data_IF_289228382573
#
_entry.id   IF_289228382573
#
_cell.length_a   1.000
_cell.length_b   1.000
_cell.length_c   1.000
_cell.angle_alpha   90.00
_cell.angle_beta   90.00
_cell.angle_gamma   90.00
#
_symmetry.space_group_name_H-M   'P 1'
#
loop_
_entity.id
_entity.type
_entity.pdbx_description
1 polymer ?
#
# COMPACT_ATOMS: atom_id res chain seq x y z
N UNK A 1 14.31 -20.49 -1.71
CA UNK A 1 12.98 -21.21 -2.15
C UNK A 1 12.50 -20.15 -2.64
N UNK A 2 12.00 -19.60 -3.88
CA UNK A 2 11.12 -18.15 -3.96
C UNK A 2 9.86 -17.91 -3.75
N UNK A 3 9.20 -19.00 -3.43
CA UNK A 3 8.00 -19.29 -2.87
C UNK A 3 8.10 -20.49 -1.30
N UNK A 4 7.57 -19.43 -0.24
CA UNK A 4 7.81 -19.79 0.84
C UNK A 4 6.40 -20.94 1.17
N UNK A 5 6.76 -22.39 1.52
CA UNK A 5 5.13 -23.27 1.12
C UNK A 5 4.48 -23.55 2.63
N UNK A 6 5.09 -22.86 3.52
CA UNK A 6 4.92 -22.82 4.75
C UNK A 6 4.80 -21.01 5.45
N UNK A 7 3.59 -20.76 5.95
CA UNK A 7 3.74 -19.63 6.44
C UNK A 7 3.17 -19.91 8.02
N UNK A 8 3.87 -18.97 8.92
CA UNK A 8 3.64 -19.13 10.65
C UNK A 8 2.66 -18.45 11.19
N UNK A 9 1.68 -17.70 9.89
CA UNK A 9 0.54 -17.05 10.56
C UNK A 9 -0.64 -17.71 10.81
N UNK A 10 -0.65 -17.44 12.06
CA UNK A 10 -1.94 -18.25 12.67
C UNK A 10 -2.33 -17.58 13.57
N UNK A 11 -3.73 -16.72 12.61
CA UNK A 11 -4.74 -16.04 13.36
C UNK A 11 -5.66 -16.49 14.56
N UNK A 12 -6.42 -16.24 15.22
CA UNK A 12 -6.89 -16.71 16.27
C UNK A 12 -8.54 -17.39 15.65
N UNK A 13 -8.41 -18.66 16.39
CA UNK A 13 -9.79 -19.26 16.06
C UNK A 13 -11.26 -18.76 15.67
N UNK A 14 -11.20 -17.87 16.59
CA UNK A 14 -12.58 -16.89 16.05
C UNK A 14 -12.64 -15.88 15.01
N UNK A 15 -11.35 -15.88 14.66
CA UNK A 15 -11.10 -15.38 13.16
C UNK A 15 -10.85 -16.14 11.65
N UNK A 16 -11.84 -16.89 12.23
CA UNK A 16 -12.18 -17.97 11.23
C UNK A 16 -12.30 -17.77 9.22
N UNK A 17 -12.20 -16.65 8.90
CA UNK A 17 -12.36 -16.29 7.28
C UNK A 17 -11.80 -14.72 7.02
N UNK A 18 -11.36 -14.96 5.75
CA UNK A 18 -10.62 -13.58 5.27
C UNK A 18 -11.82 -12.28 5.56
N UNK A 19 -13.08 -12.45 5.48
CA UNK A 19 -13.70 -11.19 5.43
C UNK A 19 -13.62 -10.46 7.42
N UNK A 20 -14.10 -12.35 8.25
CA UNK A 20 -13.70 -11.59 9.25
C UNK A 20 -12.39 -10.88 9.86
N UNK A 21 -11.32 -11.49 9.44
CA UNK A 21 -9.63 -10.89 9.59
C UNK A 21 -9.52 -9.65 8.85
N UNK A 22 -10.13 -9.42 8.05
CA UNK A 22 -9.91 -7.66 6.92
C UNK A 22 -10.95 -6.64 7.82
N UNK A 23 -11.89 -6.94 8.27
CA UNK A 23 -13.15 -6.18 8.84
C UNK A 23 -12.33 -6.48 11.04
N UNK A 24 -12.09 -6.90 10.93
CA UNK A 24 -11.74 -7.05 12.76
C UNK A 24 -10.32 -5.76 13.40
N UNK A 25 -9.26 -5.91 12.49
CA UNK A 25 -8.53 -5.21 13.10
C UNK A 25 -8.83 -3.45 12.76
N UNK A 26 -10.02 -3.43 11.55
CA UNK A 26 -10.58 -1.83 11.68
C UNK A 26 -11.12 -1.53 12.85
N UNK A 27 -12.06 -2.37 13.04
CA UNK A 27 -13.23 -2.05 14.13
C UNK A 27 -12.43 -2.27 15.61
N UNK A 28 -11.61 -3.26 16.04
CA UNK A 28 -11.32 -3.53 17.45
C UNK A 28 -9.57 -3.67 17.62
N UNK A 29 -8.55 -3.29 16.90
CA UNK A 29 -7.45 -3.22 17.07
C UNK A 29 -7.48 -1.39 17.74
N UNK A 30 -6.99 -1.82 18.82
CA UNK A 30 -6.52 -0.86 19.38
C UNK A 30 -5.73 0.57 18.80
N UNK A 31 -5.72 1.84 18.44
CA UNK A 31 -4.91 2.80 18.29
C UNK A 31 -3.70 2.45 18.19
N UNK A 32 -2.70 1.76 17.87
CA UNK A 32 -0.94 1.91 18.51
C UNK A 32 -0.62 3.44 19.32
N UNK A 33 -0.07 3.69 20.24
CA UNK A 33 0.07 5.23 20.51
C UNK A 33 1.68 5.43 19.50
N UNK A 34 1.20 6.80 18.86
CA UNK A 34 2.34 6.76 17.69
C UNK A 34 2.03 8.59 18.06
N UNK A 35 3.28 9.40 18.23
CA UNK A 35 2.71 10.94 17.75
C UNK A 35 4.04 11.21 17.03
N UNK A 36 3.63 10.95 15.32
CA UNK A 36 4.27 11.72 14.62
C UNK A 36 4.59 13.00 14.14
N UNK A 37 5.98 13.33 13.80
CA UNK A 37 6.09 14.74 13.50
C UNK A 37 5.74 14.61 12.24
N UNK A 38 4.54 15.80 12.08
CA UNK A 38 4.19 16.05 9.99
C UNK A 38 4.66 16.75 9.38
N UNK A 39 5.11 16.83 8.10
CA UNK A 39 5.91 17.19 7.15
C UNK A 39 5.41 17.87 6.33
N UNK A 40 5.43 18.73 5.52
CA UNK A 40 4.57 18.81 3.94
C UNK A 40 5.60 19.15 2.97
N UNK A 41 5.49 18.28 1.58
CA UNK A 41 6.63 18.56 0.94
C UNK A 41 5.72 19.25 -0.41
N UNK A 42 6.46 19.66 -1.35
CA UNK A 42 6.09 20.04 -2.55
C UNK A 42 6.71 19.16 -3.58
N UNK A 43 5.49 18.62 -4.29
CA UNK A 43 6.11 17.86 -5.49
C UNK A 43 6.44 18.70 -6.47
N UNK A 44 6.87 18.44 -8.18
CA UNK A 44 7.34 18.64 -9.18
C UNK A 44 6.19 19.88 -9.67
N UNK A 45 5.49 19.16 -9.87
CA UNK A 45 4.33 19.38 -10.77
C UNK A 45 3.00 20.08 -9.90
N UNK A 46 4.00 20.90 -8.66
CA UNK A 46 3.23 22.20 -7.89
C UNK A 46 1.82 21.55 -6.83
N UNK A 47 1.93 20.50 -7.08
CA UNK A 47 1.30 19.99 -5.58
C UNK A 47 1.97 20.03 -4.05
N UNK A 48 1.20 18.82 -3.14
CA UNK A 48 1.93 18.72 -2.33
C UNK A 48 1.82 17.14 -1.53
N UNK A 49 3.02 16.50 -0.57
CA UNK A 49 2.84 15.40 -0.35
C UNK A 49 3.07 15.68 1.38
N UNK A 50 1.78 15.00 2.16
CA UNK A 50 1.79 15.19 3.82
C UNK A 50 3.06 13.73 4.37
N UNK A 51 3.66 13.90 5.01
CA UNK A 51 5.04 12.95 5.48
C UNK A 51 4.72 12.99 7.04
N UNK A 52 4.26 11.90 7.34
CA UNK A 52 4.73 11.88 8.99
C UNK A 52 5.88 10.86 9.36
N UNK A 53 6.62 11.49 10.18
CA UNK A 53 7.82 11.31 10.68
C UNK A 53 7.93 10.57 12.09
N UNK A 54 8.29 8.77 11.99
CA UNK A 54 8.13 8.42 13.64
C UNK A 54 9.68 8.08 14.23
N UNK A 55 10.40 8.41 14.61
CA UNK A 55 11.60 8.68 15.37
C UNK A 55 11.81 7.22 15.53
N UNK A 56 13.41 6.63 15.95
CA UNK A 56 13.42 5.25 16.09
C UNK A 56 14.10 5.38 17.40
N UNK A 57 13.38 4.69 18.29
CA UNK A 57 13.62 4.34 19.40
C UNK A 57 15.27 3.71 20.15
N UNK A 58 16.07 4.75 20.79
CA UNK A 58 17.46 4.19 21.10
C UNK A 58 18.14 4.95 20.07
N UNK A 59 19.80 4.06 20.45
CA UNK A 59 20.99 5.22 19.68
C UNK A 59 21.06 3.96 18.74
N UNK A 60 21.37 4.22 17.63
CA UNK A 60 22.03 2.93 16.39
C UNK A 60 22.49 3.73 15.04
N UNK A 61 23.04 3.04 14.49
CA UNK A 61 22.94 3.68 12.64
C UNK A 61 21.43 4.13 12.13
N UNK A 62 21.69 5.19 11.77
CA UNK A 62 20.74 6.05 10.56
C UNK A 62 19.86 5.12 9.84
N UNK A 63 18.77 4.14 10.09
CA UNK A 63 18.47 3.30 9.00
C UNK A 63 16.70 4.21 8.75
N UNK A 64 16.56 4.29 7.52
CA UNK A 64 15.17 4.72 7.23
C UNK A 64 13.93 3.05 6.62
N UNK A 65 12.86 3.68 7.14
CA UNK A 65 11.92 2.76 6.64
C UNK A 65 10.50 3.81 6.18
N UNK A 66 10.25 3.43 4.91
CA UNK A 66 9.56 4.56 4.32
C UNK A 66 7.72 3.05 4.15
N UNK A 67 6.92 3.58 4.37
CA UNK A 67 5.46 3.21 4.89
C UNK A 67 4.88 3.59 4.02
N UNK A 68 3.95 2.66 2.72
CA UNK A 68 2.72 3.35 1.60
C UNK A 68 1.66 2.69 2.27
N UNK A 69 0.40 3.44 2.54
CA UNK A 69 -0.42 2.70 2.79
C UNK A 69 -1.54 2.10 1.57
N UNK A 70 -2.61 1.83 1.90
CA UNK A 70 -4.18 0.76 1.27
C UNK A 70 -4.92 2.51 0.21
N UNK A 71 -5.54 2.14 -0.37
CA UNK A 71 -6.62 2.59 -0.74
C UNK A 71 -7.38 3.41 0.14
N UNK A 72 -7.51 5.21 0.14
CA UNK A 72 -8.29 5.68 0.96
C UNK A 72 -7.77 5.81 2.41
N UNK A 73 -6.87 4.73 2.25
CA UNK A 73 -5.88 5.06 3.75
C UNK A 73 -5.56 6.44 4.27
N UNK A 74 -4.59 6.36 4.89
CA UNK A 74 -3.63 7.57 5.03
C UNK A 74 -2.14 7.12 6.41
N UNK A 75 -1.05 7.73 6.42
CA UNK A 75 -0.23 7.42 7.26
C UNK A 75 -0.43 7.21 8.59
N UNK A 76 -1.56 7.33 9.19
CA UNK A 76 -2.11 7.25 11.04
C UNK A 76 -3.24 6.11 10.94
N UNK A 77 -3.69 5.11 9.85
CA UNK A 77 -4.28 3.78 9.99
C UNK A 77 -3.95 3.01 10.77
N UNK A 78 -4.36 1.95 11.89
CA UNK A 78 -3.94 0.86 12.46
C UNK A 78 -2.74 0.68 12.21
N UNK A 79 -2.77 -0.15 11.10
CA UNK A 79 -2.33 -0.92 10.34
C UNK A 79 -0.79 -0.33 10.51
N UNK A 80 -0.72 1.08 9.66
CA UNK A 80 0.46 1.52 9.26
C UNK A 80 1.19 2.18 10.46
N UNK A 81 0.48 2.46 11.55
CA UNK A 81 1.00 3.02 13.07
C UNK A 81 1.38 1.99 13.85
N UNK A 82 0.81 0.84 13.49
CA UNK A 82 1.07 -0.94 14.27
C UNK A 82 2.53 -1.28 13.69
N UNK A 83 3.18 -1.04 12.07
CA UNK A 83 4.37 -1.32 11.28
C UNK A 83 4.73 -0.46 12.00
N UNK A 84 4.72 1.02 11.86
CA UNK A 84 5.81 1.83 12.47
C UNK A 84 5.97 1.70 13.62
N UNK A 85 5.11 1.70 14.57
CA UNK A 85 6.06 1.11 16.19
C UNK A 85 6.58 0.12 16.13
N UNK A 86 6.57 -1.01 15.16
CA UNK A 86 7.24 -2.04 15.17
C UNK A 86 8.55 -1.98 14.73
N UNK A 87 8.72 -1.05 13.73
CA UNK A 87 10.26 -0.68 12.87
C UNK A 87 10.48 0.27 14.00
N UNK A 88 9.93 1.04 14.53
CA UNK A 88 10.64 2.27 15.42
C UNK A 88 11.65 1.24 16.71
N UNK A 89 10.90 0.93 17.31
CA UNK A 89 10.99 0.10 18.28
C UNK A 89 12.50 -0.86 17.76
N UNK A 90 12.14 -1.04 16.17
CA UNK A 90 13.92 -2.19 15.84
C UNK A 90 14.96 -1.01 15.32
N UNK A 91 14.68 0.61 16.03
CA UNK A 91 15.71 1.49 15.38
C UNK A 91 15.60 1.96 14.03
N UNK A 92 14.50 1.91 13.48
CA UNK A 92 14.31 2.49 11.90
C UNK A 92 13.78 3.83 12.45
N UNK A 93 13.90 4.70 11.87
CA UNK A 93 13.45 5.77 11.27
C UNK A 93 11.98 6.00 10.42
N UNK A 94 11.12 5.94 10.89
CA UNK A 94 10.25 5.56 9.49
C UNK A 94 9.13 6.68 9.44
N UNK A 95 9.33 6.88 7.86
CA UNK A 95 8.43 7.97 6.61
C UNK A 95 7.61 7.24 6.69
N UNK A 96 6.04 7.31 7.01
CA UNK A 96 4.58 6.74 6.29
C UNK A 96 4.39 8.34 5.69
N UNK A 97 3.85 8.57 4.70
CA UNK A 97 3.27 9.39 3.60
C UNK A 97 2.10 8.80 3.44
N UNK A 98 1.13 10.29 3.15
CA UNK A 98 0.03 10.57 2.70
C UNK A 98 -0.57 10.32 1.32
N UNK A 99 -1.15 10.12 0.39
CA UNK A 99 -1.54 10.00 -0.65
C UNK A 99 -1.95 11.24 -1.23
N UNK A 100 -1.76 11.66 -1.93
CA UNK A 100 -2.74 12.86 -2.72
C UNK A 100 -4.08 13.45 -2.06
N UNK A 101 -4.71 13.86 -1.34
CA UNK A 101 -5.53 14.27 -0.89
C UNK A 101 -6.36 12.99 -0.01
N UNK A 102 -5.25 12.88 0.76
CA UNK A 102 -5.48 11.69 2.18
C UNK A 102 -5.19 12.42 3.20
N UNK A 103 -3.44 13.05 3.06
CA UNK A 103 -3.37 13.74 4.44
C UNK A 103 -4.37 14.51 5.16
N UNK A 104 -5.58 14.58 5.13
CA UNK A 104 -6.75 15.14 5.78
C UNK A 104 -6.93 17.01 4.82
N UNK A 105 -6.12 17.44 4.18
CA UNK A 105 -6.66 18.38 3.09
C UNK A 105 -6.77 17.70 1.38
N UNK A 106 -7.50 18.59 0.94
CA UNK A 106 -7.44 18.36 -0.42
C UNK A 106 -5.81 18.42 -1.13
N UNK A 107 -5.13 17.54 -2.05
CA UNK A 107 -4.29 18.59 -2.78
C UNK A 107 -4.48 19.22 -3.68
N UNK A 108 -3.55 20.12 -3.97
CA UNK A 108 -3.58 21.14 -5.02
C UNK A 108 -4.23 20.56 -6.62
N UNK A 109 -3.66 19.45 -7.17
CA UNK A 109 -4.11 19.89 -8.27
C UNK A 109 -5.51 18.41 -8.74
N UNK A 110 -6.49 19.04 -9.89
CA UNK A 110 -7.47 17.99 -9.75
C UNK A 110 -7.60 17.02 -9.84
N UNK A 111 -6.06 16.53 -10.44
CA UNK A 111 -5.58 14.90 -10.39
C UNK A 111 -5.52 14.76 -8.74
N UNK A 112 -5.86 13.26 -8.04
CA UNK A 112 -5.26 13.44 -6.93
C UNK A 112 -4.46 12.02 -6.92
N UNK A 113 -4.75 10.25 -6.93
CA UNK A 113 -3.58 9.68 -6.29
C UNK A 113 -4.32 8.08 -7.38
N UNK A 114 -3.31 7.70 -8.14
CA UNK A 114 -3.69 6.32 -8.29
C UNK A 114 -3.08 5.17 -7.99
N UNK A 115 -3.38 4.19 -8.50
CA UNK A 115 -3.06 2.65 -7.83
C UNK A 115 -1.44 2.45 -8.10
N UNK A 116 -0.67 2.92 -9.80
CA UNK A 116 0.42 2.93 -9.92
C UNK A 116 0.90 4.14 -9.88
N UNK A 117 1.27 5.16 -9.21
CA UNK A 117 1.68 6.20 -9.14
C UNK A 117 3.39 6.20 -8.30
N UNK A 118 4.10 6.05 -9.13
CA UNK A 118 5.25 5.44 -8.62
C UNK A 118 6.49 6.76 -8.58
N UNK A 119 5.69 7.67 -9.21
CA UNK A 119 6.78 9.51 -9.02
C UNK A 119 6.62 9.96 -7.42
N UNK A 120 5.25 9.78 -7.05
CA UNK A 120 5.06 10.33 -5.49
C UNK A 120 6.10 9.53 -4.69
N UNK A 121 6.08 8.05 -4.66
CA UNK A 121 6.87 7.46 -3.68
C UNK A 121 8.28 7.45 -4.24
N UNK A 122 8.59 7.69 -4.74
CA UNK A 122 10.17 8.18 -5.47
C UNK A 122 10.65 9.86 -5.12
N UNK A 123 10.08 10.71 -4.97
CA UNK A 123 9.86 11.76 -4.35
C UNK A 123 10.09 11.92 -3.08
N UNK A 124 8.93 10.93 -2.25
CA UNK A 124 9.43 10.73 -0.65
C UNK A 124 10.34 10.04 -0.49
N UNK A 125 10.63 9.24 -1.45
CA UNK A 125 12.05 8.02 -0.70
C UNK A 125 13.14 9.48 -1.10
N UNK A 126 13.14 9.95 -1.97
CA UNK A 126 14.46 10.71 -1.94
C UNK A 126 14.56 12.25 -1.10
N UNK A 127 13.41 12.43 -0.97
CA UNK A 127 13.24 13.44 0.42
C UNK A 127 13.75 12.65 1.30
N UNK A 128 13.17 11.74 1.92
CA UNK A 128 13.47 11.04 3.25
C UNK A 128 15.01 10.28 3.34
N UNK A 129 15.71 10.32 2.26
CA UNK A 129 17.19 10.16 2.34
C UNK A 129 18.02 11.15 2.90
N UNK A 130 17.12 12.47 1.92
CA UNK A 130 18.13 13.42 1.85
C UNK A 130 17.82 14.31 2.99
N UNK A 131 17.25 13.88 3.96
CA UNK A 131 16.82 14.70 5.51
C UNK A 131 18.13 14.48 6.35
N UNK A 132 18.61 12.52 6.21
CA UNK A 132 19.71 12.65 6.94
C UNK A 132 20.66 11.33 6.22
N UNK A 133 21.53 11.37 6.98
CA UNK A 133 22.80 10.24 5.84
C UNK A 133 22.09 8.97 6.64
N UNK A 134 21.33 8.73 5.58
CA UNK A 134 20.78 6.97 5.63
C UNK A 134 21.51 6.52 4.94
N UNK A 135 22.22 5.54 5.61
CA UNK A 135 22.78 4.28 5.32
C UNK A 135 22.07 3.20 3.99
N UNK A 136 20.94 2.85 4.66
CA UNK A 136 20.12 1.92 4.82
C UNK A 136 18.57 2.55 4.60
N UNK A 137 17.53 2.02 3.85
CA UNK A 137 16.49 2.59 3.39
C UNK A 137 15.86 0.96 3.53
N UNK A 138 14.42 0.88 3.48
CA UNK A 138 13.33 -0.17 3.53
C UNK A 138 12.15 0.18 3.19
N UNK A 139 11.37 -0.27 2.25
CA UNK A 139 10.14 -0.33 1.66
C UNK A 139 9.13 -0.98 2.11
N UNK A 140 8.09 -0.99 3.15
CA UNK A 140 6.72 -1.39 3.24
C UNK A 140 5.36 -0.96 2.42
N UNK A 141 4.95 -1.88 1.75
CA UNK A 141 3.35 -1.32 0.76
C UNK A 141 2.51 -1.80 1.77
N UNK A 142 1.30 -1.44 2.05
CA UNK A 142 -0.04 -2.28 2.20
C UNK A 142 -1.09 -1.92 0.88
N UNK A 143 -1.44 -3.44 0.34
CA UNK A 143 -2.61 -3.10 -0.73
C UNK A 143 -1.91 -2.31 -1.96
N UNK A 144 -3.08 -1.30 -2.74
CA UNK A 144 -2.21 -0.05 -3.54
C UNK A 144 -1.47 -0.35 -3.29
N UNK A 145 -0.92 0.75 -1.91
CA UNK A 145 0.58 1.05 -1.67
C UNK A 145 1.51 -0.16 -1.75
N UNK A 146 1.32 -1.51 -1.93
CA UNK A 146 2.10 -2.32 -1.69
C UNK A 146 2.39 -2.36 -3.36
N UNK A 147 0.80 -2.51 -4.13
CA UNK A 147 1.23 -2.93 -5.74
C UNK A 147 2.43 -1.38 -6.34
N UNK A 148 1.93 0.21 -5.66
CA UNK A 148 2.74 1.14 -6.19
C UNK A 148 4.30 0.46 -5.43
N UNK A 149 4.62 0.55 -4.57
CA UNK A 149 6.05 -0.18 -4.32
C UNK A 149 6.53 -1.61 -5.47
N UNK A 150 5.54 -2.54 -5.48
CA UNK A 150 6.38 -3.18 -6.27
C UNK A 150 6.72 -3.00 -7.74
N UNK A 151 5.62 -2.12 -8.79
CA UNK A 151 5.95 -1.24 -9.62
C UNK A 151 7.56 -0.44 -10.03
N UNK A 152 7.30 0.29 -8.55
CA UNK A 152 8.43 1.55 -8.08
C UNK A 152 9.31 0.91 -8.63
N UNK A 153 9.63 -0.58 -7.90
CA UNK A 153 10.78 -1.40 -7.64
C UNK A 153 11.42 -2.02 -9.17
N UNK A 154 10.50 -2.54 -9.99
CA UNK A 154 10.24 -3.07 -11.08
C UNK A 154 10.67 -2.43 -12.41
N UNK A 155 9.63 -1.34 -12.50
CA UNK A 155 9.69 -0.22 -14.10
C UNK A 155 10.72 0.30 -14.17
N UNK A 156 11.52 0.38 -13.78
CA UNK A 156 12.98 0.95 -13.94
C UNK A 156 13.33 0.87 -12.59
N UNK A 157 14.17 -0.46 -12.47
CA UNK A 157 15.47 -0.38 -11.22
C UNK A 157 16.53 -0.27 -11.29
N UNK A 158 16.87 0.55 -12.36
CA UNK A 158 18.39 1.59 -12.14
C UNK A 158 17.85 3.21 -11.60
N UNK A 159 16.13 3.27 -11.20
CA UNK A 159 16.09 4.43 -10.52
C UNK A 159 16.47 4.69 -8.98
N UNK A 160 15.83 3.27 -8.65
CA UNK A 160 15.96 2.42 -7.29
C UNK A 160 17.02 2.98 -6.66
N UNK A 161 16.95 3.71 -5.79
CA UNK A 161 18.56 4.50 -4.65
C UNK A 161 18.78 3.18 -4.06
N UNK A 162 20.49 3.37 -4.42
CA UNK A 162 21.16 2.12 -3.76
C UNK A 162 21.21 2.07 -2.11
N UNK A 163 20.74 2.94 -1.20
CA UNK A 163 19.84 2.64 -0.11
C UNK A 163 19.34 1.87 0.35
N UNK A 164 18.00 1.55 -0.76
CA UNK A 164 17.28 0.56 -0.60
C UNK A 164 17.41 -0.80 -0.49
N UNK A 165 17.49 -1.62 0.45
CA UNK A 165 18.07 -2.60 0.89
C UNK A 165 17.14 -3.78 1.05
N UNK A 166 16.03 -3.67 1.24
CA UNK A 166 14.56 -4.59 1.19
C UNK A 166 13.70 -4.04 0.98
N UNK A 167 12.13 -4.88 0.89
CA UNK A 167 11.15 -4.11 0.87
C UNK A 167 10.22 -5.93 1.04
N UNK A 168 8.57 -5.13 1.62
CA UNK A 168 7.71 -6.05 2.30
C UNK A 168 6.51 -5.30 1.73
N UNK A 169 5.73 -6.03 0.65
CA UNK A 169 4.41 -5.90 0.21
C UNK A 169 3.26 -6.88 0.82
N UNK A 170 1.89 -6.32 1.43
CA UNK A 170 1.01 -7.16 1.91
C UNK A 170 -0.12 -6.84 1.30
N UNK A 171 -0.65 -8.02 1.12
CA UNK A 171 -2.18 -8.24 0.30
C UNK A 171 -2.14 -7.41 -0.74
N UNK A 172 -1.72 -7.45 -1.73
CA UNK A 172 -0.97 -6.58 -3.03
C UNK A 172 -1.87 -6.98 -4.17
N UNK A 173 -2.74 -6.17 -4.75
CA UNK A 173 -3.64 -6.57 -5.75
C UNK A 173 -3.08 -6.36 -7.08
N UNK A 174 -1.90 -6.94 -7.06
CA UNK A 174 -0.23 -6.80 -8.50
C UNK A 174 -0.91 -6.97 -9.67
N UNK A 175 -2.43 -7.42 -10.16
CA UNK A 175 -3.57 -7.54 -11.18
C UNK A 175 -4.43 -6.78 -10.89
N UNK A 176 -4.29 -5.03 -10.98
CA UNK A 176 -5.55 -4.37 -10.65
C UNK A 176 -7.07 -4.99 -11.13
N UNK A 177 -6.86 -5.12 -12.41
CA UNK A 177 -8.08 -5.86 -13.30
C UNK A 177 -8.76 -7.05 -12.76
N UNK A 178 -7.58 -7.72 -12.23
CA UNK A 178 -8.53 -9.19 -11.60
C UNK A 178 -9.16 -8.92 -10.47
N UNK A 179 -8.68 -7.90 -9.58
CA UNK A 179 -8.57 -7.44 -8.21
C UNK A 179 -10.29 -6.70 -8.29
N UNK A 180 -10.10 -5.95 -9.08
CA UNK A 180 -11.42 -5.17 -9.54
C UNK A 180 -12.62 -5.96 -9.81
N UNK A 181 -12.28 -6.98 -10.51
CA UNK A 181 -13.34 -8.01 -10.66
C UNK A 181 -13.69 -8.40 -9.40
N UNK A 182 -12.95 -9.17 -8.91
CA UNK A 182 -13.33 -9.48 -7.45
C UNK A 182 -14.29 -9.21 -6.75
N UNK A 183 -13.82 -7.82 -6.79
CA UNK A 183 -14.41 -6.87 -5.55
C UNK A 183 -16.26 -6.46 -5.77
N UNK A 184 -15.97 -6.30 -7.52
CA UNK A 184 -17.32 -6.30 -8.11
C UNK A 184 -18.34 -7.23 -8.21
N UNK A 185 -18.04 -8.82 -7.06
CA UNK A 185 -18.43 -9.42 -6.67
C UNK A 185 -19.59 -9.20 -5.68
N UNK A 186 -21.18 -10.01 -5.65
CA UNK A 186 -22.21 -9.49 -4.83
C UNK A 186 -21.64 -9.94 -3.55
N UNK A 187 -20.51 -10.82 -3.12
CA UNK A 187 -20.02 -10.76 -2.03
C UNK A 187 -19.35 -9.57 -1.16
N UNK A 188 -18.61 -9.17 -1.99
CA UNK A 188 -18.04 -7.65 -1.57
C UNK A 188 -18.56 -6.54 -1.65
N UNK A 189 -19.83 -6.69 -1.59
CA UNK A 189 -20.44 -4.79 -2.45
C UNK A 189 -20.29 -4.25 -0.95
N UNK A 190 -20.48 -4.48 -0.08
CA UNK A 190 -19.95 -3.72 1.13
C UNK A 190 -18.57 -3.52 1.32
N UNK A 191 -17.43 -3.83 0.91
CA UNK A 191 -16.11 -3.00 1.02
C UNK A 191 -16.37 -2.44 -0.65
N UNK A 192 -16.73 -2.63 -1.76
CA UNK A 192 -17.12 -1.58 -2.65
C UNK A 192 -17.56 -0.52 -2.81
N UNK A 193 -18.94 -0.57 -1.72
CA UNK A 193 -19.54 0.39 -1.22
C UNK A 193 -18.82 2.13 -0.48
N UNK A 194 -18.00 0.98 0.41
CA UNK A 194 -17.06 1.86 1.32
C UNK A 194 -16.07 2.65 0.97
N UNK A 195 -15.32 1.96 -0.75
CA UNK A 195 -14.57 2.79 -1.29
C UNK A 195 -15.12 3.42 -2.20
N UNK A 196 -16.32 2.90 -2.53
CA UNK A 196 -16.30 4.35 -3.38
C UNK A 196 -17.45 5.13 -3.30
N UNK A 197 -17.99 5.14 -2.03
CA UNK A 197 -18.26 6.33 -0.97
C UNK A 197 -17.33 7.30 -0.64
N UNK A 198 -15.70 6.74 -0.61
CA UNK A 198 -14.94 7.92 -0.38
C UNK A 198 -14.59 8.28 -1.34
N UNK A 199 -14.40 7.58 -2.56
CA UNK A 199 -14.14 8.12 -4.09
C UNK A 199 -14.95 9.29 -4.87
N UNK A 200 -16.37 8.92 -4.64
CA UNK A 200 -17.30 9.70 -4.92
C UNK A 200 -17.93 11.21 -4.65
N UNK A 201 -16.94 11.22 -2.91
CA UNK A 201 -16.60 12.48 -2.13
C UNK A 201 -15.89 13.41 -2.52
N UNK A 202 -14.78 12.62 -2.78
CA UNK A 202 -13.41 13.40 -3.56
C UNK A 202 -13.80 13.79 -4.84
N UNK A 203 -14.23 13.21 -5.59
CA UNK A 203 -14.96 13.90 -7.35
C UNK A 203 -15.71 14.98 -6.99
N UNK A 204 -16.81 14.88 -5.60
CA UNK A 204 -17.27 16.41 -5.64
C UNK A 204 -16.91 17.12 -5.20
N UNK A 205 -16.13 17.29 -4.07
CA UNK A 205 -15.05 18.08 -3.41
C UNK A 205 -13.92 18.36 -4.44
N UNK A 206 -13.34 17.83 -5.55
CA UNK A 206 -12.59 18.23 -6.93
C UNK A 206 -13.19 19.19 -7.67
N UNK A 207 -14.69 18.90 -7.91
CA UNK A 207 -15.40 19.41 -9.01
C UNK A 207 -15.71 20.77 -8.10
N UNK A 208 -16.08 20.82 -7.23
CA UNK A 208 -16.79 22.28 -6.26
C UNK A 208 -15.14 23.06 -6.06
N UNK A 209 -14.17 21.94 -5.59
CA UNK A 209 -12.76 23.24 -6.52
C UNK A 209 -12.45 23.57 -7.46
N UNK A 210 -12.59 22.84 -8.12
CA UNK A 210 -12.43 23.29 -9.86
C UNK A 210 -13.66 24.23 -10.49
N UNK A 211 -14.25 24.42 -9.65
CA UNK A 211 -15.55 25.40 -11.04
C UNK A 211 -16.73 24.91 -11.48
N UNK A 212 -16.35 23.35 -11.21
CA UNK A 212 -17.53 22.60 -12.01
C UNK A 212 -17.50 21.43 -12.78
N UNK A 213 -15.79 21.28 -13.13
CA UNK A 213 -15.34 21.32 -14.37
C UNK A 213 -15.21 19.53 -14.60
N UNK A 214 -16.10 18.65 -13.57
CA UNK A 214 -16.04 17.58 -13.23
C UNK A 214 -17.71 17.18 -14.18
N UNK A 215 -17.88 16.07 -14.53
CA UNK A 215 -19.35 15.73 -15.13
C UNK A 215 -19.60 14.54 -13.89
N UNK A 216 -20.60 15.08 -13.15
CA UNK A 216 -21.22 14.28 -11.88
C UNK A 216 -22.19 13.27 -12.30
N UNK A 217 -22.46 13.57 -13.65
CA UNK A 217 -24.09 12.61 -13.86
C UNK A 217 -24.05 11.34 -13.67
N UNK A 218 -24.92 10.51 -13.51
CA UNK A 218 -24.71 9.38 -12.42
C UNK A 218 -23.51 8.95 -11.71
N UNK A 219 -22.80 9.61 -11.18
CA UNK A 219 -22.06 9.42 -10.27
C UNK A 219 -22.24 8.19 -9.13
N UNK A 220 -23.73 8.71 -8.43
CA UNK A 220 -24.19 7.52 -7.33
C UNK A 220 -24.35 6.17 -8.10
N UNK A 221 -25.07 6.15 -9.20
CA UNK A 221 -25.25 4.94 -10.03
C UNK A 221 -23.90 4.41 -10.10
N UNK A 222 -22.51 4.44 -9.72
CA UNK A 222 -21.54 3.63 -10.46
C UNK A 222 -21.34 2.63 -9.64
N UNK A 223 -21.30 1.47 -9.39
CA UNK A 223 -21.53 0.44 -8.18
C UNK A 223 -20.47 -0.39 -8.54
N UNK A 224 -19.07 0.38 -9.56
CA UNK A 224 -17.85 -0.68 -9.61
C UNK A 224 -16.88 0.14 -9.67
N UNK A 225 -15.40 0.16 -9.79
CA UNK A 225 -14.61 0.85 -9.72
C UNK A 225 -14.24 0.71 -11.27
N UNK A 226 -14.55 -0.19 -12.15
CA UNK A 226 -14.64 -0.24 -13.53
C UNK A 226 -15.19 1.27 -14.16
N UNK A 227 -16.49 1.55 -13.68
CA UNK A 227 -17.13 2.46 -13.74
C UNK A 227 -16.90 3.65 -12.74
N UNK A 228 -16.00 3.87 -12.33
CA UNK A 228 -15.49 4.61 -11.64
C UNK A 228 -14.18 5.73 -12.09
N UNK A 229 -13.35 4.41 -12.07
CA UNK A 229 -12.26 4.78 -12.75
C UNK A 229 -12.45 4.61 -14.41
N UNK A 230 -12.94 4.56 -14.85
CA UNK A 230 -13.02 4.49 -16.67
C UNK A 230 -13.70 6.56 -16.77
N UNK A 231 -14.31 6.84 -15.49
CA UNK A 231 -15.42 8.18 -15.81
C UNK A 231 -13.77 9.27 -15.45
N UNK A 232 -13.25 8.73 -13.90
CA UNK A 232 -12.69 9.83 -13.09
C UNK A 232 -11.19 9.50 -13.23
N UNK A 233 -10.40 8.22 -12.45
CA UNK A 233 -9.49 7.94 -12.35
C UNK A 233 -8.55 8.21 -13.64
N UNK A 234 -8.98 6.81 -14.84
CA UNK A 234 -8.59 7.26 -15.79
C UNK A 234 -8.12 8.38 -16.99
N UNK A 235 -8.91 9.64 -17.15
CA UNK A 235 -8.97 10.35 -17.60
C UNK A 235 -8.08 11.79 -17.09
N UNK A 236 -8.21 11.75 -15.77
CA UNK A 236 -7.72 12.56 -14.77
C UNK A 236 -6.06 12.31 -14.81
N UNK A 237 -5.60 11.17 -14.84
CA UNK A 237 -4.45 10.75 -14.94
C UNK A 237 -3.74 10.49 -16.67
N UNK A 238 -4.37 10.49 -17.65
CA UNK A 238 -3.88 10.33 -18.79
C UNK A 238 -3.96 8.79 -19.35
N UNK A 239 -4.63 8.32 -18.87
CA UNK A 239 -5.01 7.10 -19.61
C UNK A 239 -6.58 7.04 -20.55
N UNK A 240 -6.28 6.44 -21.15
CA UNK A 240 -7.51 5.94 -22.06
C UNK A 240 -8.58 5.61 -21.65
N UNK A 241 -8.91 5.13 -20.20
CA UNK A 241 -9.80 3.99 -19.89
C UNK A 241 -9.44 2.89 -18.97
N UNK A 242 -10.58 2.77 -17.67
CA UNK A 242 -10.27 1.68 -16.87
C UNK A 242 -9.00 0.88 -17.57
N UNK A 243 -9.66 -0.06 -18.70
CA UNK A 243 -8.58 -1.21 -18.77
C UNK A 243 -7.05 -0.63 -19.40
N UNK A 244 -7.32 0.76 -19.13
CA UNK A 244 -5.00 1.29 -19.70
C UNK A 244 -4.77 1.48 -18.44
N UNK A 245 -5.64 1.72 -17.42
CA UNK A 245 -5.18 2.44 -15.97
C UNK A 245 -4.97 1.07 -15.71
N UNK A 246 -5.33 -0.12 -15.40
CA UNK A 246 -5.38 -1.04 -14.97
C UNK A 246 -4.17 -1.64 -15.34
N UNK A 247 -3.96 -2.16 -16.50
CA UNK A 247 -2.61 -2.39 -17.61
C UNK A 247 -2.27 -1.92 -17.05
N UNK A 248 -1.36 -0.51 -17.23
CA UNK A 248 -0.30 0.35 -16.39
C UNK A 248 -0.32 0.82 -15.25
N UNK A 249 -0.90 0.40 -14.50
CA UNK A 249 -0.74 0.78 -13.15
C UNK A 249 -0.29 -0.85 -12.40
N UNK A 250 -0.66 -2.03 -12.48
CA UNK A 250 -0.35 -3.04 -12.18
C UNK A 250 1.00 -3.32 -12.09
N UNK A 251 1.75 -4.07 -11.01
CA UNK A 251 2.68 -4.31 -10.59
C UNK A 251 3.09 -5.52 -11.41
N UNK A 252 2.16 -6.27 -11.34
CA UNK A 252 2.49 -8.12 -11.93
C UNK A 252 3.35 -7.98 -13.41
N UNK A 253 3.53 -6.84 -14.27
CA UNK A 253 4.54 -7.52 -15.35
C UNK A 253 5.57 -6.92 -14.96
N UNK A 254 5.87 -6.21 -13.46
CA UNK A 254 7.41 -5.96 -13.37
C UNK A 254 7.81 -6.44 -12.45
N UNK A 255 7.54 -7.73 -11.84
CA UNK A 255 7.92 -8.53 -10.72
C UNK A 255 9.16 -8.86 -10.92
N UNK A 256 9.53 -9.58 -12.06
CA UNK A 256 10.65 -10.59 -12.22
C UNK A 256 11.60 -9.32 -12.27
N UNK A 257 11.23 -8.33 -12.97
CA UNK A 257 12.97 -7.01 -12.97
C UNK A 257 12.83 -6.57 -11.52
N UNK A 258 12.53 -7.07 -10.46
CA UNK A 258 13.00 -6.41 -9.15
C UNK A 258 13.96 -7.05 -9.14
N UNK A 259 15.20 -5.92 -8.50
CA UNK A 259 16.56 -6.46 -8.02
C UNK A 259 16.50 -6.06 -6.79
N UNK A 260 16.04 -5.60 -5.56
CA UNK A 260 16.09 -5.64 -4.34
C UNK A 260 15.68 -7.25 -3.70
N UNK A 261 16.08 -7.74 -2.85
CA UNK A 261 15.53 -8.29 -1.47
C UNK A 261 13.72 -7.78 -1.49
N UNK A 262 12.46 -8.64 -1.54
CA UNK A 262 11.38 -8.15 -1.86
C UNK A 262 10.63 -9.62 -1.43
N UNK A 263 9.85 -9.24 -0.27
CA UNK A 263 8.92 -10.04 0.16
C UNK A 263 7.50 -9.28 -0.02
N UNK A 264 6.85 -10.90 -0.79
CA UNK A 264 5.15 -10.43 -1.29
C UNK A 264 4.29 -11.31 -0.25
N UNK A 265 3.41 -10.75 0.41
CA UNK A 265 2.49 -11.30 1.39
C UNK A 265 0.98 -11.53 1.04
N UNK A 266 0.65 -12.36 0.30
CA UNK A 266 -0.89 -12.30 -0.29
C UNK A 266 -1.58 -13.29 0.66
N UNK A 267 -2.17 -13.39 1.71
CA UNK A 267 -3.64 -14.31 2.35
C UNK A 267 -4.02 -15.01 1.21
N UNK A 268 -4.29 -16.69 1.09
CA UNK A 268 -4.92 -17.32 -0.01
C UNK A 268 -6.57 -16.95 0.39
N UNK A 269 -6.86 -16.29 1.42
CA UNK A 269 -8.41 -15.77 2.32
C UNK A 269 -8.60 -14.45 1.79
N UNK A 270 -7.99 -14.11 1.10
CA UNK A 270 -8.08 -12.28 1.05
C UNK A 270 -8.90 -12.01 -0.18
N UNK A 271 -10.10 -11.60 0.94
CA UNK A 271 -11.54 -11.35 -0.05
C UNK A 271 -11.56 -10.48 -1.60
N UNK A 272 -10.39 -9.82 -1.66
CA UNK A 272 -10.13 -8.50 -2.70
C UNK A 272 -9.53 -9.14 -3.96
N UNK A 273 -8.58 -10.49 -3.41
CA UNK A 273 -7.53 -10.18 -4.81
C UNK A 273 -8.01 -11.54 -5.51
N UNK A 274 -7.19 -11.50 -6.75
CA UNK A 274 -7.38 -12.43 -7.77
C UNK A 274 -6.92 -13.86 -7.57
N UNK A 275 -7.07 -14.70 -8.15
CA UNK A 275 -6.05 -15.92 -8.50
C UNK A 275 -4.53 -14.81 -9.28
N UNK A 276 -4.73 -14.51 -10.22
CA UNK A 276 -3.42 -13.53 -11.06
C UNK A 276 -2.57 -12.77 -10.12
N UNK A 277 -3.35 -12.71 -8.49
CA UNK A 277 -2.36 -11.90 -6.95
C UNK A 277 -1.21 -12.95 -6.65
N UNK A 278 -1.29 -13.83 -6.99
CA UNK A 278 -0.71 -14.94 -6.62
C UNK A 278 0.90 -15.33 -7.79
N UNK A 279 2.01 -14.67 -7.97
CA UNK A 279 2.66 -14.81 -8.83
C UNK A 279 3.68 -15.82 -8.80
N UNK A 280 3.07 -16.62 -8.77
CA UNK A 280 4.60 -18.10 -8.03
C UNK A 280 5.10 -18.07 -9.61
N UNK A 281 4.99 -17.70 -10.95
CA UNK A 281 5.89 -18.13 -11.55
C UNK A 281 7.19 -17.23 -11.83
N UNK A 282 6.75 -15.81 -11.57
CA UNK A 282 7.11 -14.60 -11.29
C UNK A 282 8.18 -14.86 -10.17
N UNK A 283 7.48 -15.04 -8.57
CA UNK A 283 8.68 -15.19 -8.10
C UNK A 283 9.89 -16.67 -8.35
N UNK A 284 9.44 -17.47 -8.74
CA UNK A 284 9.90 -18.87 -9.11
C UNK A 284 11.45 -18.16 -10.10
N UNK A 285 10.96 -17.45 -11.11
CA UNK A 285 11.67 -16.95 -11.84
C UNK A 285 12.60 -16.09 -11.36
N UNK A 286 12.36 -14.95 -10.15
CA UNK A 286 12.75 -13.73 -9.74
C UNK A 286 14.10 -14.57 -8.57
N UNK A 287 15.29 -13.86 -8.60
CA UNK A 287 16.07 -14.01 -7.29
C UNK A 287 15.68 -13.26 -6.12
N UNK A 288 14.95 -12.26 -6.39
CA UNK A 288 14.74 -11.13 -5.34
C UNK A 288 13.37 -11.10 -4.83
N UNK A 289 12.38 -11.95 -5.52
CA UNK A 289 11.38 -11.52 -4.79
C UNK A 289 10.90 -13.34 -4.55
N UNK A 290 10.46 -13.00 -2.99
CA UNK A 290 10.11 -14.17 -2.57
C UNK A 290 7.99 -13.66 -1.95
N UNK A 291 7.73 -15.13 -2.55
CA UNK A 291 6.57 -15.16 -2.33
C UNK A 291 6.40 -15.64 -0.73
N UNK A 292 5.22 -15.25 -0.19
CA UNK A 292 4.65 -16.13 1.04
C UNK A 292 3.15 -15.78 0.96
N UNK A 293 2.10 -16.52 0.93
CA UNK A 293 1.04 -16.94 0.77
C UNK A 293 0.16 -18.11 2.45
N UNK A 294 0.12 -16.91 3.09
CA UNK A 294 -0.30 -17.36 4.25
C UNK A 294 -1.77 -18.34 4.03
N UNK A 295 -2.50 -19.54 4.84
CA UNK A 295 -3.66 -19.93 4.32
C UNK A 295 -4.50 -18.90 4.79
N UNK A 296 -4.59 -18.40 5.98
CA UNK A 296 -5.43 -16.88 6.36
C UNK A 296 -4.88 -15.34 6.64
N UNK A 297 -5.15 -14.88 6.63
CA UNK A 297 -4.65 -13.37 6.68
C UNK A 297 -5.70 -12.31 6.53
N UNK A 298 -6.69 -12.53 5.54
CA UNK A 298 -7.52 -11.46 4.90
C UNK A 298 -6.83 -10.58 4.31
N UNK A 299 -7.74 -9.51 4.24
CA UNK A 299 -6.87 -8.14 3.25
C UNK A 299 -6.77 -6.95 4.68
N UNK A 300 -5.26 -6.74 4.71
CA UNK A 300 -4.36 -6.71 5.44
C UNK A 300 -4.54 -6.21 7.22
N UNK A 301 -5.35 -7.87 7.11
CA UNK A 301 -5.26 -8.49 8.76
C UNK A 301 -4.41 -8.66 9.26
N UNK A 302 -4.05 -10.04 9.24
CA UNK A 302 -2.90 -10.44 9.87
C UNK A 302 -3.03 -10.56 11.40
N UNK A 303 -3.48 -10.79 11.81
CA UNK A 303 -4.13 -10.70 13.12
C UNK A 303 -3.36 -11.27 13.89
N UNK A 304 -2.68 -11.58 15.41
CA UNK A 304 -1.84 -12.06 15.80
C UNK A 304 -2.35 -11.95 17.10
N UNK A 305 -2.42 -12.76 18.34
CA UNK A 305 -2.68 -12.28 19.81
C UNK A 305 -1.48 -13.16 20.64
N UNK A 306 -1.36 -11.46 20.86
CA UNK A 306 -0.09 -11.03 22.04
C UNK A 306 0.06 -9.98 22.76
N UNK A 307 0.67 -9.81 24.13
CA UNK A 307 0.46 -9.04 24.82
C UNK A 307 1.10 -7.68 24.48
N UNK A 308 1.20 -7.45 23.35
CA UNK A 308 2.33 -6.18 23.25
C UNK A 308 0.90 -5.50 21.57
N UNK A 309 0.19 -6.51 21.34
CA UNK A 309 -0.82 -5.75 20.43
C UNK A 309 0.29 -5.84 19.28
N UNK A 310 1.31 -6.47 18.90
CA UNK A 310 2.05 -6.43 17.53
C UNK A 310 1.60 -7.74 16.78
N UNK A 311 1.01 -7.03 15.34
CA UNK A 311 0.15 -8.29 14.55
C UNK A 311 1.04 -8.94 14.02
N UNK A 312 1.40 -10.24 13.09
CA UNK A 312 2.10 -11.11 12.55
C UNK A 312 2.20 -10.32 11.04
N UNK A 313 2.02 -9.79 10.50
CA UNK A 313 2.97 -8.65 9.23
C UNK A 313 3.46 -8.02 10.30
N UNK A 314 3.39 -7.21 11.53
CA UNK A 314 4.31 -6.51 11.63
C UNK A 314 5.84 -7.24 12.06
N UNK A 315 6.05 -8.43 12.58
CA UNK A 315 6.48 -9.26 13.30
C UNK A 315 7.42 -9.66 11.73
N UNK A 316 6.26 -10.23 11.05
CA UNK A 316 6.97 -11.18 10.05
C UNK A 316 8.11 -9.94 8.86
N UNK A 317 7.33 -8.35 8.45
CA UNK A 317 8.30 -7.54 7.95
C UNK A 317 9.46 -7.06 8.68
N UNK A 318 9.34 -7.34 10.24
CA UNK A 318 11.07 -6.79 10.60
C UNK A 318 11.91 -7.97 10.85
N UNK A 319 11.23 -9.55 10.85
CA UNK A 319 12.40 -10.47 10.82
C UNK A 319 12.73 -10.70 9.19
N UNK A 320 11.98 -10.20 8.31
CA UNK A 320 12.75 -10.19 7.11
C UNK A 320 13.56 -8.96 6.44
N UNK A 321 13.13 -7.79 7.16
CA UNK A 321 13.39 -6.83 6.94
C UNK A 321 15.30 -6.65 7.87
N UNK A 322 15.08 -7.33 8.65
CA UNK A 322 16.41 -7.44 9.65
C UNK A 322 17.43 -8.72 9.21
N UNK A 323 17.23 -9.60 8.12
CA UNK A 323 17.77 -10.81 7.45
C UNK A 323 18.46 -10.26 6.25
N UNK A 324 17.33 -9.16 5.65
CA UNK A 324 17.90 -8.24 4.14
C UNK A 324 18.86 -6.96 4.17
N UNK A 325 18.79 -6.51 5.10
CA UNK A 325 19.71 -5.23 5.65
C UNK A 325 20.54 -5.38 6.56
#
# INVERSE_FOLDING_TARGET
MPVLAHSDCRPPFVLWNGHVQTVYPVLFRPVPTVSPARERIATADGDFLDLDWHQAVGRGPARLAVISHGLEGHARKKYVAGMARALTRRGWDVLAWNFRGCGGEPNRLLRCYHSGDTADLHAVLTHGLGRRSYADAVLVGFSIGGNQLLKYLGEDPERVPRAVRAAVAFSVPCDLAGSARVLARPANRFYMEYFLRSLRAKARLKNRLFGGILDLDGLDAMTTFDAFDDRFTAPLHGFAGAADYYRRASSLPHLEAIRVPTLLINALDDPFLSPSCFPAEAAAASRQLVLETPVSGGHVGFVERNRDNLYWSERRAAAFLAAAA
#
